data_IF_739687042800
#
_entry.id   IF_739687042800
#
_cell.length_a   1.000
_cell.length_b   1.000
_cell.length_c   1.000
_cell.angle_alpha   90.00
_cell.angle_beta   90.00
_cell.angle_gamma   90.00
#
_symmetry.space_group_name_H-M   'P 1'
#
loop_
_entity.id
_entity.type
_entity.pdbx_description
1 polymer ?
#
# COMPACT_ATOMS: atom_id res chain seq x y z
N UNK A 1 14.39 -2.61 4.20
CA UNK A 1 13.90 -2.90 5.55
C UNK A 1 13.03 -1.79 5.29
N UNK A 2 11.44 -1.74 5.66
CA UNK A 2 10.30 -1.14 5.98
C UNK A 2 10.58 -0.35 7.10
N UNK A 3 10.92 1.18 7.21
CA UNK A 3 11.14 2.33 8.28
C UNK A 3 9.73 1.70 9.30
N UNK A 4 10.02 1.30 10.22
CA UNK A 4 9.15 0.81 11.57
C UNK A 4 8.16 1.65 12.33
N UNK A 5 8.33 2.88 12.08
CA UNK A 5 7.68 3.90 12.47
C UNK A 5 6.90 4.34 11.37
N UNK A 6 7.19 4.19 10.25
CA UNK A 6 6.02 4.27 9.74
C UNK A 6 5.02 3.21 9.20
N UNK A 7 5.18 2.10 9.51
CA UNK A 7 4.41 0.84 10.16
C UNK A 7 3.76 1.37 10.63
N UNK A 8 3.91 1.72 12.27
CA UNK A 8 3.52 1.75 13.53
C UNK A 8 2.47 3.04 13.32
N UNK A 9 3.03 3.92 12.74
CA UNK A 9 2.02 5.34 11.93
C UNK A 9 0.79 5.01 11.02
N UNK A 10 0.65 3.73 10.05
CA UNK A 10 -0.51 3.60 9.47
C UNK A 10 -1.00 2.31 9.67
N UNK A 11 -0.58 1.41 11.09
CA UNK A 11 -0.97 0.46 11.36
C UNK A 11 -2.92 0.70 11.07
N UNK A 12 -3.08 2.00 11.93
CA UNK A 12 -4.42 2.05 11.85
C UNK A 12 -5.57 2.14 11.22
N UNK A 13 -4.81 2.21 9.73
CA UNK A 13 -5.90 1.91 8.22
C UNK A 13 -6.27 0.56 8.42
N UNK A 14 -5.50 -0.22 9.00
CA UNK A 14 -6.02 -1.95 9.42
C UNK A 14 -6.65 -2.03 10.84
N UNK A 15 -7.79 -1.52 10.68
CA UNK A 15 -8.27 -1.39 12.04
C UNK A 15 -8.95 -2.55 12.54
N UNK A 16 -9.34 -3.62 12.20
CA UNK A 16 -9.75 -5.02 12.24
C UNK A 16 -8.58 -5.90 12.99
N UNK A 17 -7.45 -5.83 12.82
CA UNK A 17 -6.07 -6.47 13.29
C UNK A 17 -5.75 -5.47 14.44
N UNK A 18 -5.03 -6.31 15.01
CA UNK A 18 -3.46 -5.83 15.84
C UNK A 18 -2.79 -4.82 15.37
N UNK A 19 -2.38 -3.57 15.49
CA UNK A 19 -1.13 -3.30 14.84
C UNK A 19 -0.18 -4.08 14.61
N UNK A 20 0.50 -4.66 15.96
CA UNK A 20 2.03 -5.14 15.91
C UNK A 20 1.84 -6.68 15.10
N UNK A 21 0.60 -7.17 14.95
CA UNK A 21 0.48 -8.53 14.22
C UNK A 21 0.35 -8.26 13.27
N UNK A 22 -0.50 -7.32 12.24
CA UNK A 22 -0.14 -6.71 10.98
C UNK A 22 1.09 -6.56 10.37
N UNK A 23 1.74 -5.63 11.34
CA UNK A 23 3.59 -5.22 10.77
C UNK A 23 4.24 -6.59 10.78
N UNK A 24 3.94 -7.32 11.69
CA UNK A 24 4.85 -8.49 11.63
C UNK A 24 4.40 -9.72 10.69
N UNK A 25 3.11 -9.76 10.09
CA UNK A 25 2.67 -10.76 9.22
C UNK A 25 2.41 -10.07 7.91
N UNK A 26 2.30 -8.99 7.39
CA UNK A 26 2.03 -8.24 6.00
C UNK A 26 1.95 -6.68 6.33
N UNK A 27 3.76 -6.20 6.63
CA UNK A 27 3.97 -4.75 6.66
C UNK A 27 3.56 -4.12 5.27
N UNK A 28 4.08 -4.94 3.92
CA UNK A 28 3.18 -4.60 2.84
C UNK A 28 1.47 -4.60 2.94
N UNK A 29 0.57 -4.97 3.69
CA UNK A 29 -0.45 -4.48 3.57
C UNK A 29 -1.00 -3.35 4.64
N UNK A 30 -0.04 -2.82 5.12
CA UNK A 30 -0.01 -2.04 5.99
C UNK A 30 0.15 -0.41 5.29
N UNK A 31 1.26 -0.58 4.31
CA UNK A 31 1.42 0.24 3.23
C UNK A 31 0.63 0.33 2.34
N UNK A 32 -0.07 -0.67 1.81
CA UNK A 32 -1.33 -0.16 0.15
C UNK A 32 -2.27 0.13 1.03
N UNK A 33 -2.40 0.07 2.83
CA UNK A 33 -3.65 0.54 3.25
C UNK A 33 -2.98 2.04 3.38
N UNK A 34 -1.74 2.54 3.69
CA UNK A 34 -1.90 3.89 4.10
C UNK A 34 -1.73 4.50 2.49
N UNK A 35 -1.57 4.07 1.34
CA UNK A 35 -1.75 4.10 -0.10
C UNK A 35 -3.09 4.50 -0.49
N UNK A 36 -3.98 4.00 -0.04
CA UNK A 36 -5.42 3.67 -0.29
C UNK A 36 -6.03 4.90 0.59
N UNK A 37 -5.88 5.27 1.86
CA UNK A 37 -6.81 5.47 2.71
C UNK A 37 -6.25 7.09 2.97
N UNK A 38 -4.53 7.45 3.03
CA UNK A 38 -3.80 8.78 3.24
C UNK A 38 -4.66 9.82 2.33
N UNK A 39 -5.56 11.13 3.45
CA UNK A 39 -5.98 11.99 2.37
C UNK A 39 -5.33 13.27 2.87
N UNK A 40 -4.01 13.74 3.69
CA UNK A 40 -3.68 15.11 4.35
C UNK A 40 -2.15 14.83 3.84
N UNK A 41 -1.95 15.78 3.59
CA UNK A 41 -0.10 16.35 3.21
C UNK A 41 0.81 15.46 3.99
N UNK A 42 0.62 15.88 5.02
CA UNK A 42 1.23 14.98 6.32
C UNK A 42 1.49 14.11 6.52
N UNK A 43 0.37 12.95 5.72
CA UNK A 43 0.64 11.50 5.46
C UNK A 43 1.31 11.21 4.77
N UNK A 44 0.49 12.13 3.24
CA UNK A 44 1.23 11.76 2.53
C UNK A 44 3.10 11.47 2.57
N UNK A 45 3.79 12.92 3.36
CA UNK A 45 5.02 13.09 3.43
C UNK A 45 5.28 12.03 3.83
N UNK A 46 4.84 11.36 5.30
CA UNK A 46 5.39 10.03 5.74
C UNK A 46 5.46 8.88 5.02
N UNK A 47 4.11 8.82 4.09
CA UNK A 47 4.08 7.67 3.47
C UNK A 47 5.05 6.98 2.75
N UNK A 48 5.81 8.68 1.91
CA UNK A 48 7.14 9.07 1.22
C UNK A 48 8.17 8.33 1.67
N UNK A 49 8.34 8.51 3.16
CA UNK A 49 9.29 8.67 4.03
C UNK A 49 9.82 6.43 4.08
N UNK A 50 8.80 5.81 3.32
CA UNK A 50 8.79 4.40 3.40
C UNK A 50 9.77 4.05 2.40
N UNK A 51 9.94 4.98 1.12
CA UNK A 51 10.37 4.92 -0.05
C UNK A 51 9.77 3.75 -1.16
N UNK A 52 10.46 5.00 -2.34
CA UNK A 52 9.67 4.30 -3.72
C UNK A 52 9.69 3.05 -3.92
N UNK A 53 10.83 2.30 -3.52
CA UNK A 53 11.16 0.02 -3.62
C UNK A 53 10.03 -0.10 -2.95
N UNK A 54 9.48 0.36 -1.68
CA UNK A 54 8.25 -0.44 -0.96
C UNK A 54 7.24 0.05 -1.59
N UNK A 55 6.80 1.11 -1.95
CA UNK A 55 5.55 1.66 -2.55
C UNK A 55 5.81 0.32 -4.13
N UNK A 56 6.15 0.47 -4.75
CA UNK A 56 6.34 -0.38 -6.05
C UNK A 56 6.26 -1.90 -5.44
N UNK A 57 7.01 -2.17 -4.63
CA UNK A 57 6.80 -3.53 -3.32
C UNK A 57 5.44 -4.28 -3.38
N UNK A 58 4.58 -2.95 -2.75
CA UNK A 58 3.31 -2.91 -2.25
C UNK A 58 2.25 -3.69 -3.01
N UNK A 59 2.24 -2.34 -4.45
CA UNK A 59 1.68 -2.60 -5.90
C UNK A 59 1.68 -3.58 -6.33
N UNK A 60 3.27 -4.68 -6.59
CA UNK A 60 3.62 -5.99 -7.28
C UNK A 60 2.97 -7.06 -6.08
N UNK A 61 2.73 -6.60 -5.19
CA UNK A 61 3.04 -7.82 -4.27
C UNK A 61 0.98 -7.74 -3.71
N UNK A 62 0.32 -6.81 -4.73
CA UNK A 62 -0.82 -6.66 -3.84
C UNK A 62 -1.83 -7.41 -3.94
N UNK A 63 -2.62 -7.93 -3.15
CA UNK A 63 -3.69 -8.60 -2.61
C UNK A 63 -5.25 -8.07 -3.02
N UNK A 64 -6.20 -8.91 -3.59
CA UNK A 64 -6.96 -8.62 -4.18
C UNK A 64 -8.16 -7.91 -2.90
N UNK A 65 -8.38 -6.71 -2.93
CA UNK A 65 -9.48 -5.71 -1.97
C UNK A 65 -8.26 -4.70 -1.49
N UNK A 66 -6.75 -4.69 -1.29
CA UNK A 66 -5.76 -3.69 -0.83
C UNK A 66 -6.07 -2.50 -1.58
N UNK A 67 -6.39 -2.63 -2.99
CA UNK A 67 -6.43 -1.20 -3.26
C UNK A 67 -7.76 -1.09 -3.95
N UNK A 68 -8.53 -0.17 -3.98
CA UNK A 68 -10.00 0.38 -4.86
C UNK A 68 -8.52 0.80 -6.50
N UNK A 69 -9.64 1.07 -7.48
CA UNK A 69 -9.74 1.72 -8.64
C UNK A 69 -8.55 2.86 -8.45
N UNK A 70 -9.02 3.80 -8.14
CA UNK A 70 -8.60 5.34 -7.81
C UNK A 70 -7.18 5.25 -7.54
N UNK A 71 -6.89 4.85 -6.16
CA UNK A 71 -5.23 4.38 -5.53
C UNK A 71 -4.88 3.51 -6.20
N UNK A 72 -5.42 2.76 -6.91
CA UNK A 72 -4.21 1.43 -8.47
C UNK A 72 -3.47 2.39 -9.14
N UNK A 73 -4.44 3.48 -10.34
CA UNK A 73 -4.15 4.07 -10.85
C UNK A 73 -2.87 5.07 -10.62
N UNK A 74 -3.95 6.30 -9.62
CA UNK A 74 -2.56 7.07 -9.03
C UNK A 74 -1.11 6.44 -8.71
N UNK A 75 -1.23 5.26 -8.13
CA UNK A 75 0.25 5.21 -7.57
C UNK A 75 1.02 4.45 -8.80
N UNK A 76 0.35 3.85 -9.45
CA UNK A 76 1.01 3.52 -10.75
C UNK A 76 1.70 4.45 -11.36
N UNK A 77 0.88 5.58 -11.87
CA UNK A 77 1.29 6.75 -12.31
C UNK A 77 2.26 7.19 -12.14
N UNK A 78 2.37 7.82 -10.54
CA UNK A 78 3.15 8.14 -9.63
C UNK A 78 4.61 7.90 -9.37
N UNK A 79 4.31 6.39 -9.88
CA UNK A 79 6.24 5.74 -9.24
C UNK A 79 6.19 4.95 -10.38
N UNK A 80 5.48 5.15 -11.68
CA UNK A 80 5.98 5.02 -13.39
C UNK A 80 5.82 5.46 -14.06
N UNK A 81 5.50 6.91 -13.61
CA UNK A 81 5.00 7.51 -15.03
C UNK A 81 3.85 7.37 -15.74
N UNK A 82 3.74 8.63 -16.81
CA UNK A 82 2.68 8.70 -17.50
C UNK A 82 2.24 7.57 -18.44
N UNK A 83 3.46 6.96 -19.07
CA UNK A 83 3.29 6.37 -20.23
C UNK A 83 3.24 4.68 -19.26
N UNK A 84 2.94 4.70 -18.58
CA UNK A 84 3.03 3.13 -18.21
C UNK A 84 1.53 2.36 -18.38
N UNK A 85 1.38 0.98 -18.70
CA UNK A 85 0.50 0.16 -19.20
C UNK A 85 -0.34 0.07 -17.70
N UNK A 86 -1.06 0.16 -16.71
CA UNK A 86 -1.80 0.01 -15.65
C UNK A 86 -2.20 -1.50 -15.62
N UNK A 87 -1.63 -2.30 -14.65
CA UNK A 87 -2.03 -3.60 -15.20
C UNK A 87 -3.67 -4.19 -14.44
N UNK A 88 -4.45 -4.61 -14.67
CA UNK A 88 -5.25 -5.06 -14.24
C UNK A 88 -5.56 -5.10 -12.28
N UNK A 89 -6.42 -4.57 -11.61
CA UNK A 89 -6.41 -5.24 -10.09
C UNK A 89 -6.33 -6.38 -10.00
N UNK A 90 -5.86 -6.94 -8.88
CA UNK A 90 -5.56 -8.34 -8.20
C UNK A 90 -7.06 -8.92 -7.94
N UNK A 91 -7.46 -10.04 -8.74
CA UNK A 91 -8.91 -10.56 -8.65
C UNK A 91 -8.43 -11.90 -7.21
N UNK A 92 -9.37 -12.19 -6.63
CA UNK A 92 -9.41 -13.11 -5.56
C UNK A 92 -9.51 -14.46 -6.78
N UNK A 93 -8.17 -15.40 -6.67
CA UNK A 93 -8.15 -16.66 -7.21
C UNK A 93 -9.05 -17.30 -6.96
N UNK A 94 -9.91 -18.52 -7.22
CA UNK A 94 -10.89 -19.70 -7.12
C UNK A 94 -9.85 -20.43 -6.61
N UNK A 95 -9.92 -21.23 -5.40
CA UNK A 95 -9.39 -22.04 -5.01
C UNK A 95 -9.84 -23.16 -5.60
N UNK A 96 -8.97 -23.56 -6.37
CA UNK A 96 -9.08 -25.55 -7.46
C UNK A 96 -8.94 -26.59 -6.40
#
# INVERSE_FOLDING_TARGET
MINQEVLRHFACYVWWEKPDDIIRENPLRVIANAMRYANNTNEYVKLLEAGDDTLKEALSQAQAGWFDKKSWHYWHYMLYGLDIKIPPLPKRGFLK
#
